data_IF_554565084601
#
_entry.id   IF_554565084601
#
_cell.length_a   1.000
_cell.length_b   1.000
_cell.length_c   1.000
_cell.angle_alpha   90.00
_cell.angle_beta   90.00
_cell.angle_gamma   90.00
#
_symmetry.space_group_name_H-M   'P 1'
#
loop_
_entity.id
_entity.type
_entity.pdbx_description
1 polymer ?
#
# COMPACT_ATOMS: atom_id res chain seq x y z
N UNK A 1 20.79 22.33 -8.83
CA UNK A 1 19.93 21.36 -7.90
C UNK A 1 19.35 20.30 -8.80
N UNK A 2 19.84 18.77 -8.30
CA UNK A 2 18.98 17.58 -8.68
C UNK A 2 18.22 17.06 -7.90
N UNK A 3 17.16 17.03 -8.71
CA UNK A 3 16.08 16.37 -8.54
C UNK A 3 15.15 14.94 -8.86
N UNK A 4 15.15 13.66 -7.76
CA UNK A 4 14.88 12.13 -8.60
C UNK A 4 13.69 11.91 -7.99
N UNK A 5 12.66 11.31 -8.33
CA UNK A 5 11.55 10.48 -7.98
C UNK A 5 11.26 9.01 -7.93
N UNK A 6 11.63 8.14 -7.09
CA UNK A 6 11.63 6.87 -7.20
C UNK A 6 10.27 6.07 -7.04
N UNK A 7 9.36 5.74 -8.03
CA UNK A 7 8.42 5.53 -7.89
C UNK A 7 8.32 4.11 -7.78
N UNK A 8 7.34 3.46 -7.01
CA UNK A 8 6.99 1.94 -6.30
C UNK A 8 5.84 1.59 -6.44
N UNK A 9 5.73 0.89 -7.77
CA UNK A 9 3.90 0.71 -8.23
C UNK A 9 3.19 -0.05 -7.37
N UNK A 10 3.89 -1.10 -6.84
CA UNK A 10 3.17 -2.33 -5.57
C UNK A 10 2.64 -1.32 -4.21
N UNK A 11 2.76 -0.43 -4.16
CA UNK A 11 2.19 0.10 -3.05
C UNK A 11 1.82 1.74 -2.80
N UNK A 12 2.15 1.99 -4.66
CA UNK A 12 1.45 3.48 -4.79
C UNK A 12 2.22 4.28 -4.23
N UNK A 13 3.88 4.13 -3.98
CA UNK A 13 4.75 5.16 -2.91
C UNK A 13 5.36 6.19 -3.91
N UNK A 14 5.88 7.38 -3.67
CA UNK A 14 6.77 7.83 -4.37
C UNK A 14 7.56 8.40 -3.15
N UNK A 15 9.34 8.58 -3.29
CA UNK A 15 10.33 9.13 -2.40
C UNK A 15 10.75 9.72 -3.49
N UNK A 16 11.66 10.24 -2.67
CA UNK A 16 12.90 11.37 -3.31
C UNK A 16 14.40 11.78 -2.99
N UNK A 17 14.86 12.00 -3.61
CA UNK A 17 16.41 12.03 -3.57
C UNK A 17 16.40 13.85 -4.18
N UNK A 18 16.45 14.51 -3.28
CA UNK A 18 16.98 16.05 -4.29
C UNK A 18 18.66 16.52 -3.42
N UNK A 19 19.30 17.03 -4.47
CA UNK A 19 20.72 16.96 -4.25
C UNK A 19 21.03 18.20 -4.47
N UNK A 20 22.20 19.01 -3.71
CA UNK A 20 22.37 20.43 -3.90
C UNK A 20 23.50 20.15 -4.88
N UNK A 21 23.88 20.43 -6.02
CA UNK A 21 25.72 20.40 -6.78
C UNK A 21 26.68 21.02 -6.36
N UNK A 22 26.00 22.24 -5.28
CA UNK A 22 27.14 23.32 -4.96
C UNK A 22 28.18 23.02 -3.68
N UNK A 23 27.35 21.88 -3.16
CA UNK A 23 28.22 21.64 -1.95
C UNK A 23 28.14 19.48 -1.60
N UNK A 24 27.36 18.84 -2.73
CA UNK A 24 27.77 17.42 -3.16
C UNK A 24 26.90 16.88 -1.91
N UNK A 25 26.20 17.45 -1.10
CA UNK A 25 25.25 16.82 -0.34
C UNK A 25 23.53 16.49 -0.94
N UNK A 26 22.88 15.77 -0.08
CA UNK A 26 21.48 15.24 -0.47
C UNK A 26 20.64 14.71 0.58
N UNK A 27 19.34 15.59 0.34
CA UNK A 27 18.27 14.97 0.98
C UNK A 27 17.26 14.13 0.51
N UNK A 28 17.21 12.75 1.54
CA UNK A 28 16.12 11.62 1.10
C UNK A 28 14.79 11.69 1.61
N UNK A 29 13.99 11.89 0.92
CA UNK A 29 12.30 12.22 1.60
C UNK A 29 11.54 10.74 1.53
N UNK A 30 11.17 10.90 2.76
CA UNK A 30 10.05 9.44 2.61
C UNK A 30 10.36 8.16 2.00
N UNK A 31 11.65 7.59 2.49
CA UNK A 31 12.58 6.46 2.00
C UNK A 31 11.96 5.47 1.93
N UNK A 32 11.84 4.63 0.54
CA UNK A 32 11.43 3.19 1.08
C UNK A 32 12.26 2.19 1.93
N UNK A 33 11.96 1.46 2.84
CA UNK A 33 13.08 -0.05 3.06
C UNK A 33 14.14 -0.23 2.29
N UNK A 34 13.98 -0.59 0.89
CA UNK A 34 15.27 -0.82 0.29
C UNK A 34 15.83 0.29 -0.19
N UNK A 35 16.93 0.67 1.00
CA UNK A 35 17.77 2.11 0.42
C UNK A 35 19.02 2.07 -0.62
N UNK A 36 19.04 0.87 -1.01
CA UNK A 36 20.33 0.53 -1.90
C UNK A 36 20.42 1.88 -2.89
N UNK A 37 18.87 2.01 -3.45
CA UNK A 37 18.84 2.54 -4.58
C UNK A 37 19.14 4.45 -4.60
N UNK A 38 18.89 4.91 -2.96
CA UNK A 38 19.22 6.37 -3.03
C UNK A 38 20.92 6.07 -2.77
N UNK A 39 21.51 5.26 -2.27
CA UNK A 39 23.00 5.13 -1.84
C UNK A 39 23.95 4.91 -3.58
N UNK A 40 23.08 3.98 -4.68
CA UNK A 40 23.30 4.31 -5.90
C UNK A 40 23.23 5.24 -6.34
N UNK A 41 22.01 6.15 -6.21
CA UNK A 41 21.76 7.64 -6.63
C UNK A 41 23.19 8.50 -6.59
N UNK A 42 23.17 8.74 -5.02
CA UNK A 42 24.04 9.21 -4.54
C UNK A 42 25.58 9.39 -5.23
N UNK A 43 25.87 7.82 -5.48
CA UNK A 43 26.86 7.41 -6.10
C UNK A 43 27.18 7.97 -7.29
N UNK A 44 26.45 7.70 -8.17
CA UNK A 44 26.05 8.27 -9.20
C UNK A 44 26.44 9.72 -9.48
N UNK A 45 25.51 10.30 -8.79
CA UNK A 45 25.79 11.55 -8.66
C UNK A 45 27.10 12.62 -7.78
N UNK A 46 27.68 11.60 -7.21
CA UNK A 46 29.09 11.89 -6.77
C UNK A 46 28.79 13.00 -5.55
N UNK A 47 27.47 12.41 -4.87
CA UNK A 47 26.90 13.01 -3.79
C UNK A 47 26.93 12.19 -2.44
N UNK A 48 27.08 12.74 -1.36
CA UNK A 48 26.70 11.80 -0.16
C UNK A 48 25.04 12.18 0.73
N UNK A 49 24.49 11.21 0.67
CA UNK A 49 23.03 11.56 1.86
C UNK A 49 23.50 12.11 3.30
N UNK A 50 23.03 13.23 3.16
CA UNK A 50 23.50 14.29 4.44
C UNK A 50 22.03 14.09 5.09
N UNK A 51 20.48 14.07 4.65
CA UNK A 51 19.46 14.43 5.31
C UNK A 51 18.53 13.36 4.72
N UNK A 52 17.87 12.61 5.59
CA UNK A 52 16.33 11.91 5.42
C UNK A 52 15.35 12.39 6.27
N UNK A 53 14.12 12.73 6.13
CA UNK A 53 13.46 13.26 6.26
C UNK A 53 11.88 12.32 5.72
N UNK A 54 10.94 12.66 7.05
CA UNK A 54 9.34 11.93 6.93
C UNK A 54 8.59 12.79 6.87
N UNK A 55 7.60 13.11 5.82
CA UNK A 55 6.71 14.15 5.59
C UNK A 55 5.54 13.73 6.72
N UNK A 56 5.46 12.43 7.28
CA UNK A 56 4.48 11.90 8.09
C UNK A 56 4.91 10.51 8.70
N UNK A 57 4.19 10.10 9.51
CA UNK A 57 4.44 8.48 10.37
C UNK A 57 3.43 7.89 9.28
N UNK A 58 4.02 7.23 8.49
CA UNK A 58 3.39 6.05 7.54
C UNK A 58 2.80 4.90 7.87
N UNK A 59 1.41 5.01 7.54
CA UNK A 59 0.76 3.77 7.65
C UNK A 59 0.89 2.58 6.90
N UNK A 60 1.56 2.65 5.67
CA UNK A 60 1.19 1.56 4.64
C UNK A 60 2.75 0.86 4.42
N UNK A 61 3.07 1.42 4.38
CA UNK A 61 4.91 0.58 4.13
C UNK A 61 6.00 1.32 5.70
N UNK A 62 6.97 0.38 5.82
CA UNK A 62 7.93 0.52 6.66
C UNK A 62 9.12 1.50 6.12
N UNK A 63 9.53 2.80 6.96
CA UNK A 63 10.39 3.98 6.59
C UNK A 63 11.41 3.21 6.43
N UNK A 64 12.50 3.60 5.14
CA UNK A 64 13.80 3.56 5.28
C UNK A 64 14.28 4.46 6.72
N UNK A 65 14.33 5.47 6.71
CA UNK A 65 15.17 6.42 7.09
C UNK A 65 15.94 5.87 8.14
N UNK A 66 15.84 4.74 8.96
CA UNK A 66 16.58 4.03 10.20
C UNK A 66 17.78 2.96 9.44
N UNK A 67 17.37 2.82 7.89
CA UNK A 67 18.38 1.89 7.10
C UNK A 67 18.97 2.74 6.51
N UNK A 68 19.05 4.28 6.42
CA UNK A 68 20.14 5.02 5.64
C UNK A 68 20.58 5.36 6.76
N UNK A 69 20.22 5.69 8.36
CA UNK A 69 21.02 6.28 9.13
C UNK A 69 21.73 5.19 9.90
N UNK A 70 22.19 4.37 10.01
CA UNK A 70 23.53 3.30 10.35
C UNK A 70 23.86 2.89 8.91
N UNK A 71 23.83 3.33 8.00
CA UNK A 71 24.91 3.02 7.05
C UNK A 71 25.54 4.78 6.56
N UNK A 72 25.12 6.11 6.81
CA UNK A 72 25.77 7.16 6.43
C UNK A 72 25.54 7.99 8.12
N UNK A 73 26.53 8.82 7.98
CA UNK A 73 25.99 9.87 9.00
C UNK A 73 25.65 10.96 8.63
N UNK A 74 23.93 10.84 8.97
CA UNK A 74 22.95 12.03 8.44
C UNK A 74 22.13 12.70 9.81
N UNK A 75 21.43 13.24 9.44
CA UNK A 75 20.24 13.81 10.25
C UNK A 75 19.13 13.41 9.90
N UNK A 76 18.08 12.76 10.98
CA UNK A 76 16.39 12.39 10.54
C UNK A 76 16.15 13.55 10.81
N UNK A 77 15.19 14.52 9.90
CA UNK A 77 14.45 14.98 10.10
C UNK A 77 12.65 15.15 10.56
N UNK A 78 12.03 15.36 10.84
CA UNK A 78 10.89 14.96 11.44
C UNK A 78 9.89 16.43 11.54
N UNK A 79 8.36 16.24 11.41
CA UNK A 79 7.67 18.13 12.05
C UNK A 79 7.63 17.57 13.84
N UNK A 80 7.86 18.85 14.28
CA UNK A 80 7.85 18.65 15.44
C UNK A 80 6.82 18.00 16.31
N UNK A 81 5.50 17.28 16.15
CA UNK A 81 4.47 16.71 16.25
C UNK A 81 4.54 15.35 16.53
N UNK A 82 5.48 14.44 15.65
CA UNK A 82 6.05 13.36 15.34
C UNK A 82 6.35 12.95 16.97
N UNK A 83 6.14 11.73 17.04
CA UNK A 83 6.72 10.79 18.34
C UNK A 83 7.53 9.69 17.70
N UNK A 84 8.71 9.71 18.13
CA UNK A 84 9.87 8.77 17.19
C UNK A 84 10.31 7.96 18.63
N UNK A 85 11.00 6.84 18.58
CA UNK A 85 11.83 6.32 19.50
C UNK A 85 12.99 6.08 19.35
N UNK A 86 13.51 6.95 18.06
CA UNK A 86 14.85 7.44 17.50
C UNK A 86 15.24 8.39 17.53
N UNK A 87 16.42 9.11 17.58
CA UNK A 87 16.91 10.94 17.04
C UNK A 87 16.69 11.32 15.79
N UNK A 88 15.07 12.43 15.90
CA UNK A 88 15.49 12.88 14.75
C UNK A 88 15.36 14.49 14.75
N UNK A 89 16.11 15.66 14.45
CA UNK A 89 15.62 17.25 14.57
C UNK A 89 14.19 17.55 14.10
N UNK A 90 13.75 17.68 15.28
CA UNK A 90 11.94 17.93 14.91
C UNK A 90 12.08 19.44 14.23
N UNK A 91 11.22 20.05 13.58
CA UNK A 91 11.31 21.25 12.32
C UNK A 91 9.57 21.46 12.89
N UNK A 92 9.82 22.93 13.03
CA UNK A 92 7.95 23.21 12.74
C UNK A 92 8.05 24.24 11.68
N UNK A 93 6.49 24.96 11.17
CA UNK A 93 6.33 25.23 10.38
C UNK A 93 7.47 26.53 10.30
N UNK A 94 7.65 26.77 8.92
CA UNK A 94 8.06 28.04 8.29
C UNK A 94 9.87 27.91 9.04
N UNK A 95 10.68 26.77 9.50
CA UNK A 95 11.71 26.25 9.62
C UNK A 95 12.51 26.14 8.37
N UNK A 96 13.65 26.30 7.76
CA UNK A 96 14.46 25.90 6.97
C UNK A 96 15.89 25.30 6.93
N UNK A 97 15.79 24.52 5.79
CA UNK A 97 17.14 23.77 5.71
C UNK A 97 18.31 24.16 4.15
N UNK A 98 19.12 24.06 4.40
CA UNK A 98 19.90 25.02 3.53
C UNK A 98 20.59 24.08 3.30
N UNK A 99 21.11 24.21 2.16
CA UNK A 99 21.98 22.80 1.25
C UNK A 99 22.78 23.68 0.04
N UNK A 100 23.29 24.48 0.12
CA UNK A 100 24.32 25.40 -1.11
C UNK A 100 22.53 25.84 -1.73
N UNK A 101 22.59 25.73 -2.44
CA UNK A 101 21.60 26.37 -3.77
C UNK A 101 20.59 25.72 -3.25
N UNK A 102 20.12 25.18 -2.43
CA UNK A 102 18.75 24.44 -2.23
C UNK A 102 18.30 24.80 -1.31
N UNK A 103 17.41 24.99 -0.66
CA UNK A 103 16.51 25.73 0.57
C UNK A 103 15.24 24.75 0.75
N UNK A 104 14.80 24.00 1.62
CA UNK A 104 13.73 23.52 1.99
C UNK A 104 13.41 24.52 2.94
N UNK A 105 11.68 24.49 2.95
CA UNK A 105 11.08 25.84 3.88
C UNK A 105 10.13 24.53 4.48
N UNK A 106 9.82 24.61 5.50
CA UNK A 106 8.67 23.57 6.56
C UNK A 106 7.45 24.23 6.29
N UNK A 107 6.54 23.48 5.77
CA UNK A 107 5.00 24.07 6.17
C UNK A 107 4.12 22.86 7.16
N UNK A 108 4.21 23.04 7.82
CA UNK A 108 3.06 22.01 9.39
C UNK A 108 1.69 21.86 8.50
N UNK A 109 1.66 20.75 8.17
CA UNK A 109 0.19 20.98 7.41
C UNK A 109 -0.92 19.84 7.78
N UNK A 110 -0.73 19.64 9.18
CA UNK A 110 -1.84 18.49 9.75
C UNK A 110 -3.00 17.92 9.11
N UNK A 111 -3.61 17.07 8.94
CA UNK A 111 -5.08 16.44 8.75
C UNK A 111 -5.29 14.95 8.58
N UNK A 112 -3.77 14.53 7.17
CA UNK A 112 -3.79 12.81 7.61
C UNK A 112 -3.29 12.51 8.57
N UNK A 113 -2.42 13.00 9.14
CA UNK A 113 -1.97 12.97 10.26
C UNK A 113 -1.19 14.11 11.11
N UNK A 114 -1.36 14.49 12.76
CA UNK A 114 -1.32 15.46 13.12
C UNK A 114 0.27 16.27 13.04
N UNK A 115 1.50 15.19 12.87
CA UNK A 115 2.86 15.76 12.62
C UNK A 115 3.50 16.04 10.91
N UNK A 116 2.27 15.78 10.29
CA UNK A 116 2.30 16.01 8.55
C UNK A 116 2.92 17.75 8.47
N UNK A 117 4.07 17.06 7.58
CA UNK A 117 4.93 18.25 7.24
C UNK A 117 4.80 17.96 5.28
N UNK A 118 4.44 19.15 4.54
CA UNK A 118 5.02 19.36 3.54
C UNK A 118 6.52 20.10 3.31
N UNK A 119 7.52 19.84 2.06
CA UNK A 119 8.66 20.56 2.31
C UNK A 119 8.46 21.67 1.15
N UNK A 120 8.51 22.78 1.02
CA UNK A 120 8.38 24.25 -0.03
C UNK A 120 9.93 23.76 -0.40
N UNK A 121 10.54 23.56 -1.66
CA UNK A 121 12.33 23.94 -2.47
C UNK A 121 11.64 24.77 -3.39
N UNK A 122 13.21 25.71 -2.85
CA UNK A 122 13.65 26.40 -3.64
C UNK A 122 14.77 26.52 -4.88
N UNK A 123 15.30 26.29 -4.92
CA UNK A 123 16.63 26.07 -6.19
C UNK A 123 17.10 27.38 -6.23
N UNK A 124 17.63 28.05 -5.80
CA UNK A 124 18.52 29.74 -5.52
C UNK A 124 19.62 29.69 -7.03
N UNK A 125 19.84 28.91 -7.67
CA UNK A 125 20.58 28.88 -8.98
C UNK A 125 19.57 29.27 -9.82
N UNK A 126 18.73 29.05 -10.02
CA UNK A 126 17.27 29.49 -10.81
C UNK A 126 16.64 30.37 -10.13
N UNK A 127 16.13 31.13 -8.89
CA UNK A 127 15.20 32.27 -8.59
C UNK A 127 15.02 32.01 -6.80
N UNK A 128 14.03 33.11 -6.56
CA UNK A 128 14.69 32.69 -5.29
C UNK A 128 12.34 32.27 -4.87
N UNK A 129 11.76 32.23 -6.20
CA UNK A 129 10.67 31.49 -6.03
C UNK A 129 10.74 29.84 -5.74
N UNK A 130 10.13 29.94 -5.17
CA UNK A 130 9.73 28.03 -5.31
C UNK A 130 9.43 27.30 -6.21
N UNK A 131 10.17 26.21 -6.07
CA UNK A 131 10.15 25.28 -7.51
C UNK A 131 8.86 24.33 -6.97
N UNK A 132 9.44 23.70 -6.08
CA UNK A 132 8.50 22.16 -6.35
C UNK A 132 8.16 22.62 -4.53
N UNK A 133 6.36 21.58 -4.18
CA UNK A 133 6.20 21.24 -2.81
C UNK A 133 6.19 19.73 -3.34
N UNK A 134 6.69 19.46 -2.08
CA UNK A 134 7.07 17.63 -2.09
C UNK A 134 5.49 17.57 -0.59
N UNK A 135 4.70 17.34 -0.99
CA UNK A 135 3.18 16.95 -0.34
C UNK A 135 2.95 16.56 0.40
N UNK A 136 3.68 15.01 0.37
CA UNK A 136 3.69 14.05 1.26
C UNK A 136 1.58 13.41 1.38
N UNK A 137 1.83 13.52 1.94
CA UNK A 137 0.05 12.71 2.07
C UNK A 137 -1.00 13.63 2.48
N UNK A 138 -0.49 15.13 1.90
CA UNK A 138 -1.43 16.35 2.08
C UNK A 138 -2.53 16.49 0.51
N UNK A 139 -1.52 16.96 0.12
CA UNK A 139 -1.88 17.15 -1.90
C UNK A 139 -1.92 16.23 -2.69
N UNK A 140 -2.98 15.27 -3.08
CA UNK A 140 -2.85 14.41 -4.10
C UNK A 140 -3.34 14.70 -5.67
N UNK A 141 -2.58 14.08 -6.64
CA UNK A 141 -2.86 14.36 -7.93
C UNK A 141 -4.23 14.27 -8.05
N UNK A 142 -5.52 15.59 -8.31
CA UNK A 142 -6.73 15.34 -8.55
C UNK A 142 -7.54 14.61 -7.20
N UNK A 143 -6.53 14.53 -6.30
CA UNK A 143 -7.64 14.17 -4.22
C UNK A 143 -6.67 15.33 -3.64
N UNK A 144 -7.05 15.23 -2.12
CA UNK A 144 -6.26 14.89 -1.20
C UNK A 144 -6.38 13.31 -0.19
N UNK A 145 -5.34 13.18 0.75
CA UNK A 145 -5.33 12.23 1.73
C UNK A 145 -6.53 12.15 2.69
N UNK A 146 -6.93 10.97 2.56
CA UNK A 146 -7.81 10.74 3.47
C UNK A 146 -7.64 10.97 5.55
N UNK A 147 -8.59 11.55 5.97
CA UNK A 147 -8.42 11.99 7.47
C UNK A 147 -8.97 10.74 8.48
N UNK A 148 -8.93 10.00 8.26
CA UNK A 148 -9.82 9.06 8.75
C UNK A 148 -8.80 7.67 9.78
N UNK A 149 -7.73 7.58 9.08
CA UNK A 149 -6.36 6.76 9.53
C UNK A 149 -5.54 7.01 10.93
N UNK A 150 -5.71 8.39 11.37
CA UNK A 150 -5.37 8.61 12.71
C UNK A 150 -6.61 8.74 14.20
N UNK A 151 -6.52 7.96 14.94
CA UNK A 151 -7.13 8.04 16.03
C UNK A 151 -8.61 7.82 16.14
N UNK A 152 -9.06 7.25 15.06
CA UNK A 152 -10.36 6.58 14.44
C UNK A 152 -11.26 7.33 14.12
N UNK A 153 -12.59 6.45 13.99
CA UNK A 153 -13.56 7.19 13.22
C UNK A 153 -13.78 8.70 14.54
N UNK A 154 -13.72 8.58 15.54
CA UNK A 154 -13.76 9.89 16.18
C UNK A 154 -13.32 10.85 15.92
N UNK A 155 -11.88 10.93 15.61
CA UNK A 155 -11.00 11.49 14.97
C UNK A 155 -11.11 12.63 14.13
N UNK A 156 -11.65 11.38 13.06
CA UNK A 156 -11.78 12.02 11.46
C UNK A 156 -12.52 13.52 11.34
N UNK A 157 -13.22 13.83 11.90
CA UNK A 157 -13.38 15.24 11.76
C UNK A 157 -12.68 16.19 11.84
N UNK A 158 -12.21 16.16 13.02
CA UNK A 158 -11.15 16.99 13.48
C UNK A 158 -10.02 17.22 12.47
N UNK A 159 -9.37 15.68 12.14
CA UNK A 159 -8.69 15.55 10.92
C UNK A 159 -9.08 16.65 9.61
N UNK A 160 -10.01 16.00 9.41
CA UNK A 160 -10.65 16.52 8.10
C UNK A 160 -10.80 17.95 8.31
N UNK A 161 -11.30 18.70 9.60
CA UNK A 161 -10.86 20.55 9.63
C UNK A 161 -9.14 20.93 9.29
N UNK A 162 -8.69 20.31 9.97
CA UNK A 162 -7.12 20.57 9.67
C UNK A 162 -6.86 20.31 8.41
N UNK A 163 -7.29 19.19 8.04
CA UNK A 163 -6.55 18.80 6.10
C UNK A 163 -7.17 19.87 5.63
N UNK A 164 -8.64 19.99 5.71
CA UNK A 164 -9.03 21.74 5.42
C UNK A 164 -8.42 22.71 5.16
N UNK A 165 -8.11 23.53 6.54
CA UNK A 165 -7.36 24.76 7.35
C UNK A 165 -5.59 24.55 6.25
N UNK A 166 -4.91 23.11 6.39
CA UNK A 166 -3.92 23.15 6.05
C UNK A 166 -3.71 22.99 4.23
N UNK A 167 -4.79 22.61 3.75
CA UNK A 167 -4.86 22.93 1.80
C UNK A 167 -5.29 24.38 1.79
N UNK A 168 -6.40 25.08 2.41
CA UNK A 168 -6.95 25.99 1.94
C UNK A 168 -6.24 27.19 2.61
N UNK A 169 -5.24 27.38 3.36
CA UNK A 169 -4.70 28.60 4.04
C UNK A 169 -3.31 28.66 3.60
N UNK A 170 -2.60 27.43 3.58
CA UNK A 170 -1.27 27.06 3.23
C UNK A 170 -0.99 26.86 1.79
N UNK A 171 -1.56 25.76 1.28
CA UNK A 171 -1.01 25.13 -0.21
C UNK A 171 -1.91 26.23 -1.14
N UNK A 172 -2.78 26.68 -0.91
CA UNK A 172 -3.59 27.47 -1.95
C UNK A 172 -2.90 28.86 -2.23
N UNK A 173 -2.37 29.19 -1.41
CA UNK A 173 -1.69 30.34 -1.49
C UNK A 173 -0.31 30.78 -2.02
N UNK A 174 -0.27 29.30 -2.63
CA UNK A 174 1.10 28.88 -3.16
C UNK A 174 1.05 29.28 -4.44
N UNK A 175 1.93 29.54 -5.66
CA UNK A 175 2.21 30.15 -6.68
C UNK A 175 1.92 29.17 -7.78
N UNK A 176 0.94 29.15 -8.78
CA UNK A 176 0.23 28.66 -9.40
C UNK A 176 1.33 27.51 -10.50
N UNK A 177 2.84 28.25 -10.98
CA UNK A 177 3.71 27.02 -11.52
C UNK A 177 4.54 26.22 -10.41
N UNK A 178 4.41 26.14 -9.25
CA UNK A 178 4.66 24.91 -8.01
C UNK A 178 4.65 23.83 -8.04
N UNK A 179 5.30 22.91 -8.95
CA UNK A 179 5.01 21.66 -8.87
C UNK A 179 5.19 20.66 -7.62
N UNK A 180 3.74 20.21 -8.05
CA UNK A 180 3.89 19.25 -6.62
C UNK A 180 3.83 17.17 -6.44
N UNK A 181 4.70 17.26 -5.86
CA UNK A 181 5.13 15.81 -5.82
C UNK A 181 4.71 15.13 -4.21
N UNK A 182 3.77 14.28 -4.35
CA UNK A 182 2.98 14.16 -3.29
C UNK A 182 3.56 12.26 -2.98
N UNK A 183 3.86 11.73 -1.71
CA UNK A 183 4.19 10.27 -1.43
C UNK A 183 3.43 9.32 -2.22
N UNK A 184 2.17 9.04 -2.07
CA UNK A 184 0.61 8.88 -2.32
C UNK A 184 0.82 9.22 -3.81
N UNK A 185 0.73 8.40 -4.34
CA UNK A 185 0.69 8.31 -5.77
C UNK A 185 -0.54 7.28 -6.05
N UNK A 186 -0.89 6.94 -7.30
CA UNK A 186 -1.74 5.97 -8.17
C UNK A 186 -1.81 4.53 -7.80
N UNK A 187 -2.70 4.12 -7.24
CA UNK A 187 -2.34 2.76 -6.66
C UNK A 187 -2.38 2.39 -4.81
N UNK A 188 -2.15 3.88 -4.24
CA UNK A 188 -2.31 4.19 -2.87
C UNK A 188 -3.81 3.86 -2.41
N UNK A 189 -3.63 3.54 -1.35
CA UNK A 189 -5.12 3.55 -0.29
C UNK A 189 -4.79 4.81 0.65
N UNK A 190 -4.07 5.53 0.29
CA UNK A 190 -4.24 6.67 1.18
C UNK A 190 -5.23 7.84 0.79
N UNK A 191 -5.64 7.69 -0.70
CA UNK A 191 -6.29 8.57 -1.10
C UNK A 191 -7.74 8.00 -1.98
N UNK A 192 -8.82 8.56 -1.78
CA UNK A 192 -10.33 8.31 -2.55
C UNK A 192 -10.02 8.03 -3.97
N UNK A 193 -9.68 8.67 -4.85
CA UNK A 193 -9.45 8.85 -6.44
C UNK A 193 -8.20 9.43 -6.44
N UNK A 194 -7.01 8.82 -6.45
CA UNK A 194 -5.86 9.63 -6.98
C UNK A 194 -5.54 9.60 -8.14
N UNK A 195 -5.49 10.09 -8.99
CA UNK A 195 -4.72 10.53 -10.63
C UNK A 195 -3.83 9.45 -10.87
N UNK A 196 -3.57 9.48 -12.17
CA UNK A 196 -2.42 8.51 -12.55
C UNK A 196 -0.99 8.66 -12.51
N UNK A 197 -0.76 10.12 -12.90
CA UNK A 197 -0.20 10.93 -12.94
C UNK A 197 0.81 10.91 -11.48
N UNK A 198 2.04 11.46 -11.36
CA UNK A 198 2.93 10.92 -10.08
C UNK A 198 3.47 12.39 -9.37
N UNK A 199 3.04 13.55 -10.41
CA UNK A 199 2.80 14.90 -10.32
C UNK A 199 2.18 15.79 -10.91
N UNK A 200 1.90 17.12 -9.94
CA UNK A 200 1.04 18.02 -10.80
C UNK A 200 1.50 19.50 -10.56
N UNK A 201 0.59 20.42 -10.65
CA UNK A 201 0.85 22.10 -10.12
C UNK A 201 -0.12 22.49 -8.92
N UNK A 202 0.15 23.06 -8.41
CA UNK A 202 -1.00 24.13 -7.54
C UNK A 202 -1.99 24.28 -8.32
N UNK A 203 -1.79 25.60 -9.81
CA UNK A 203 -2.52 25.69 -10.96
C UNK A 203 -3.50 25.07 -11.50
N UNK A 204 -2.58 23.77 -11.63
CA UNK A 204 -3.92 22.87 -12.25
C UNK A 204 -4.71 22.48 -11.26
N UNK A 205 -4.21 22.03 -10.05
CA UNK A 205 -4.96 21.55 -9.09
C UNK A 205 -6.40 22.32 -8.33
N UNK A 206 -5.59 24.04 -8.08
CA UNK A 206 -6.79 25.18 -7.85
C UNK A 206 -7.77 25.03 -8.94
N UNK A 207 -7.65 24.38 -10.32
CA UNK A 207 -8.76 24.49 -10.64
C UNK A 207 -9.51 23.50 -11.12
N UNK A 208 -9.14 22.34 -10.97
CA UNK A 208 -9.34 20.69 -11.45
C UNK A 208 -10.16 19.93 -9.86
N UNK A 209 -9.22 20.13 -9.36
CA UNK A 209 -9.51 19.36 -7.52
C UNK A 209 -10.33 19.78 -6.92
N UNK A 210 -11.75 18.94 -6.53
CA UNK A 210 -13.06 19.26 -6.30
C UNK A 210 -13.22 19.88 -4.79
N UNK A 211 -11.34 19.03 -4.04
CA UNK A 211 -10.94 19.59 -2.52
C UNK A 211 -10.44 20.82 -2.78
N UNK A 212 -9.86 21.23 -3.18
CA UNK A 212 -9.31 22.71 -3.29
C UNK A 212 -10.50 23.89 -4.02
N UNK A 213 -11.47 23.22 -4.40
CA UNK A 213 -12.48 23.95 -5.07
C UNK A 213 -13.87 23.86 -3.67
N UNK A 214 -13.91 23.43 -3.03
CA UNK A 214 -14.82 23.38 -1.58
C UNK A 214 -14.73 24.24 -0.78
N UNK A 215 -14.85 25.42 -0.67
CA UNK A 215 -15.01 26.35 0.05
C UNK A 215 -15.70 26.45 1.29
N UNK A 216 -16.81 25.36 1.86
CA UNK A 216 -17.17 25.42 2.65
C UNK A 216 -16.77 24.47 3.68
N UNK A 217 -16.36 24.37 4.78
CA UNK A 217 -15.54 23.65 5.37
C UNK A 217 -16.53 22.51 5.82
N UNK A 218 -17.72 22.70 6.06
CA UNK A 218 -18.38 21.76 6.78
C UNK A 218 -18.66 20.96 5.33
N UNK A 219 -19.38 21.16 4.75
CA UNK A 219 -19.60 20.16 3.34
C UNK A 219 -18.30 19.56 2.99
N UNK A 220 -16.98 20.27 3.31
CA UNK A 220 -15.48 19.09 2.77
C UNK A 220 -15.07 18.10 3.82
N UNK A 221 -15.54 18.73 5.13
CA UNK A 221 -15.55 17.86 6.34
C UNK A 221 -16.23 16.29 5.95
N UNK A 222 -17.46 16.70 5.85
CA UNK A 222 -18.63 15.62 5.75
C UNK A 222 -18.38 14.41 4.34
N UNK A 223 -17.97 15.13 3.23
CA UNK A 223 -17.38 14.67 2.22
C UNK A 223 -16.29 13.74 2.12
N UNK A 224 -15.25 14.38 3.27
CA UNK A 224 -13.83 13.93 3.14
C UNK A 224 -13.70 12.31 3.88
N UNK A 225 -14.76 12.69 4.87
CA UNK A 225 -14.67 10.93 5.54
C UNK A 225 -16.47 10.35 5.38
N UNK A 226 -16.37 10.30 3.98
CA UNK A 226 -17.61 9.60 3.81
C UNK A 226 -17.46 8.20 3.53
N UNK A 227 -17.82 7.00 4.18
CA UNK A 227 -17.63 5.55 4.22
C UNK A 227 -17.28 5.05 2.22
N UNK A 228 -18.36 5.20 1.58
CA UNK A 228 -17.71 5.56 0.04
C UNK A 228 -17.13 5.73 -1.01
N UNK A 229 -16.12 6.62 -0.13
CA UNK A 229 -14.95 7.36 -0.67
C UNK A 229 -13.73 6.75 -0.34
N UNK A 230 -13.85 6.04 1.06
CA UNK A 230 -12.60 5.72 1.92
C UNK A 230 -12.22 3.96 1.52
N UNK A 231 -10.94 4.05 0.96
CA UNK A 231 -10.82 2.37 0.55
C UNK A 231 -10.81 1.77 2.30
N UNK A 232 -10.53 0.38 2.06
CA UNK A 232 -10.68 -0.34 2.84
C UNK A 232 -9.51 -1.02 2.75
N UNK A 233 -8.42 -0.45 4.22
CA UNK A 233 -7.17 -0.87 4.48
C UNK A 233 -6.50 -2.05 4.61
N UNK A 234 -5.42 -2.82 4.35
CA UNK A 234 -5.42 -4.28 4.97
C UNK A 234 -4.73 -4.58 6.63
N UNK A 235 -5.11 -5.64 7.04
CA UNK A 235 -5.08 -5.80 8.40
C UNK A 235 -3.07 -5.46 8.78
N UNK A 236 -2.45 -5.14 8.25
CA UNK A 236 -0.95 -5.12 8.38
C UNK A 236 -0.66 -3.67 8.78
N UNK A 237 -1.42 -2.95 8.26
CA UNK A 237 -1.71 -1.31 8.45
C UNK A 237 -1.78 -1.12 10.07
N UNK A 238 -2.23 -1.72 10.52
CA UNK A 238 -2.49 -1.72 12.37
C UNK A 238 -1.15 -1.49 12.83
N UNK A 239 0.08 -2.20 12.21
CA UNK A 239 1.26 -2.36 12.51
C UNK A 239 2.18 -1.39 11.94
N UNK A 240 1.79 -0.75 11.13
CA UNK A 240 3.14 0.27 11.26
C UNK A 240 3.31 1.58 11.22
N UNK A 241 2.32 2.19 11.85
CA UNK A 241 2.68 3.30 12.54
C UNK A 241 3.55 3.34 13.19
N UNK A 242 3.09 2.45 14.10
CA UNK A 242 4.01 1.77 15.49
C UNK A 242 5.18 1.35 15.62
N UNK A 243 4.92 0.83 14.52
CA UNK A 243 6.91 0.28 13.68
C UNK A 243 7.18 1.30 13.25
N UNK A 244 6.95 2.25 12.80
CA UNK A 244 7.62 3.41 12.30
C UNK A 244 8.03 4.17 13.62
N UNK A 245 7.12 4.72 14.41
CA UNK A 245 6.80 5.74 15.46
C UNK A 245 8.62 4.83 16.41
N UNK A 246 8.60 3.55 16.59
CA UNK A 246 9.34 3.03 17.69
C UNK A 246 10.87 2.58 17.08
N UNK A 247 10.88 2.77 15.72
CA UNK A 247 12.00 2.86 14.98
C UNK A 247 11.82 0.62 14.37
N UNK A 248 12.05 0.54 12.79
CA UNK A 248 11.52 -0.68 12.99
C UNK A 248 13.01 -1.33 12.56
N UNK A 249 12.82 -2.57 13.52
CA UNK A 249 13.65 -3.18 12.98
C UNK A 249 15.30 -3.37 11.96
N UNK A 250 16.30 -3.52 11.64
CA UNK A 250 16.80 -3.11 11.35
C UNK A 250 17.30 -4.14 10.22
N UNK A 251 17.17 -4.26 9.02
CA UNK A 251 17.26 -5.80 7.99
C UNK A 251 18.61 -6.26 8.04
N UNK A 252 19.75 -5.59 8.68
CA UNK A 252 21.05 -5.75 9.07
C UNK A 252 21.20 -6.62 7.76
N UNK A 253 22.16 -7.58 6.91
CA UNK A 253 22.78 -8.55 6.25
C UNK A 253 21.45 -10.00 5.87
N UNK A 254 20.76 -8.93 4.56
CA UNK A 254 19.69 -9.89 4.20
C UNK A 254 20.60 -11.08 3.21
N UNK A 255 19.94 -12.39 3.81
CA UNK A 255 20.35 -13.89 2.85
C UNK A 255 19.18 -14.46 2.67
N UNK A 256 19.78 -14.99 1.16
CA UNK A 256 18.64 -15.41 0.55
C UNK A 256 18.28 -16.86 1.46
N UNK A 257 16.26 -16.62 1.43
CA UNK A 257 15.91 -18.27 1.68
C UNK A 257 16.31 -19.14 1.56
N UNK A 258 16.53 -19.93 1.66
CA UNK A 258 16.72 -21.38 2.10
C UNK A 258 15.86 -22.12 0.70
N UNK A 259 16.70 -22.66 -0.32
CA UNK A 259 15.56 -23.48 -1.41
C UNK A 259 15.66 -24.90 -0.49
N UNK A 260 14.30 -25.21 -0.10
CA UNK A 260 13.97 -26.69 0.68
C UNK A 260 13.18 -27.39 -0.69
N UNK A 261 13.60 -28.61 0.05
CA UNK A 261 13.26 -30.19 -0.97
C UNK A 261 11.85 -30.22 -0.30
N UNK A 262 10.95 -31.16 -1.09
CA UNK A 262 9.92 -31.19 -0.42
C UNK A 262 9.55 -32.19 0.77
N UNK A 263 10.56 -32.48 0.96
CA UNK A 263 10.12 -33.55 2.28
C UNK A 263 10.60 -32.13 3.33
N UNK A 264 11.80 -31.63 3.43
CA UNK A 264 12.15 -30.45 4.26
C UNK A 264 11.17 -29.37 4.20
N UNK A 265 10.35 -28.75 3.23
CA UNK A 265 9.14 -27.97 3.07
C UNK A 265 8.11 -29.17 3.86
N UNK A 266 7.58 -29.87 3.26
CA UNK A 266 6.70 -30.38 4.13
C UNK A 266 6.49 -30.78 5.69
N UNK A 267 7.63 -31.49 5.96
CA UNK A 267 8.18 -31.11 7.52
C UNK A 267 7.83 -29.89 8.70
N UNK A 268 8.07 -28.69 7.99
CA UNK A 268 8.29 -27.22 8.33
C UNK A 268 6.69 -26.78 8.49
N UNK A 269 5.92 -26.94 7.05
CA UNK A 269 4.54 -26.62 7.13
C UNK A 269 3.38 -27.84 8.30
N UNK A 270 4.20 -28.40 8.09
CA UNK A 270 3.38 -29.76 9.08
C UNK A 270 3.55 -28.93 10.92
N UNK A 271 4.25 -28.39 10.70
CA UNK A 271 4.40 -27.77 12.13
C UNK A 271 3.31 -26.90 12.48
N UNK A 272 2.66 -26.36 11.54
CA UNK A 272 1.77 -25.65 11.35
C UNK A 272 1.93 -23.89 10.99
N UNK A 273 3.09 -24.24 10.29
CA UNK A 273 3.82 -22.80 9.61
C UNK A 273 2.85 -22.67 8.36
N UNK A 274 2.72 -21.21 8.13
CA UNK A 274 1.59 -20.35 7.04
C UNK A 274 2.44 -20.76 5.88
N UNK A 275 1.85 -21.03 4.63
CA UNK A 275 1.71 -21.07 2.99
C UNK A 275 1.51 -19.77 2.76
N UNK A 276 2.98 -18.72 2.08
CA UNK A 276 2.29 -18.15 0.58
C UNK A 276 2.50 -18.57 -0.84
N UNK A 277 1.85 -18.63 -1.35
CA UNK A 277 1.15 -19.34 -2.93
C UNK A 277 0.91 -17.63 -3.45
N UNK A 278 2.73 -17.87 -4.37
CA UNK A 278 2.59 -16.17 -5.01
C UNK A 278 2.45 -16.67 -6.05
N UNK A 279 1.28 -17.78 -6.72
CA UNK A 279 1.41 -17.85 -8.28
C UNK A 279 -0.17 -17.55 -8.55
N UNK A 280 -0.23 -17.37 -9.72
CA UNK A 280 -1.33 -16.96 -10.51
C UNK A 280 -2.98 -17.54 -9.76
N UNK A 281 -4.12 -17.02 -9.41
CA UNK A 281 -5.61 -17.04 -9.26
C UNK A 281 -5.61 -19.09 -10.01
N UNK A 282 -5.29 -18.90 -11.43
CA UNK A 282 -5.43 -20.30 -12.25
C UNK A 282 -4.31 -21.11 -11.90
N UNK A 283 -3.15 -20.62 -11.47
CA UNK A 283 -2.36 -21.81 -11.36
C UNK A 283 -2.80 -22.23 -9.76
N UNK A 284 -3.23 -21.35 -8.58
CA UNK A 284 -3.39 -21.81 -7.55
C UNK A 284 -4.53 -22.96 -7.52
N UNK A 285 -5.29 -22.83 -8.62
CA UNK A 285 -6.44 -24.05 -8.58
C UNK A 285 -6.31 -25.08 -8.41
N UNK A 286 -4.88 -25.43 -8.50
CA UNK A 286 -4.33 -26.76 -7.50
C UNK A 286 -3.05 -26.86 -7.15
N UNK A 287 -3.18 -26.40 -5.46
CA UNK A 287 -1.98 -25.83 -4.39
C UNK A 287 -1.94 -27.31 -3.06
N UNK A 288 -0.82 -26.70 -2.65
CA UNK A 288 -0.84 -27.24 -0.93
C UNK A 288 -1.86 -26.80 -0.46
N UNK A 289 -2.26 -27.88 0.56
CA UNK A 289 -3.36 -27.59 1.44
C UNK A 289 -2.69 -26.95 2.53
N UNK A 290 -3.66 -25.95 2.79
CA UNK A 290 -3.87 -25.04 3.83
C UNK A 290 -3.02 -23.63 3.28
N UNK A 291 -2.80 -23.56 2.00
CA UNK A 291 -1.69 -22.83 1.54
C UNK A 291 -2.59 -21.01 0.86
N UNK A 292 -2.50 -20.56 1.37
CA UNK A 292 -2.84 -18.54 1.20
C UNK A 292 -2.08 -18.09 -0.18
N UNK A 293 -3.37 -17.60 -1.06
CA UNK A 293 -2.47 -16.96 -2.19
C UNK A 293 -2.92 -15.36 -2.23
N UNK A 294 -1.39 -14.72 -2.73
CA UNK A 294 -1.33 -13.59 -3.83
C UNK A 294 -0.65 -13.59 -4.38
N UNK A 295 -0.99 -13.75 -5.63
CA UNK A 295 -0.49 -13.29 -7.11
C UNK A 295 0.60 -12.36 -7.16
N UNK A 296 1.72 -12.71 -7.55
CA UNK A 296 2.91 -10.98 -8.14
C UNK A 296 1.88 -10.65 -9.26
N UNK A 297 2.46 -9.56 -8.93
CA UNK A 297 1.71 -8.25 -9.28
C UNK A 297 1.65 -7.24 -8.42
N UNK A 298 1.41 -5.65 -9.21
CA UNK A 298 1.47 -4.49 -8.54
C UNK A 298 0.15 -4.42 -7.23
N UNK A 299 -0.28 -4.89 -7.03
CA UNK A 299 -1.05 -5.25 -5.83
C UNK A 299 -0.68 -6.21 -4.85
N UNK A 300 0.27 -7.11 -5.52
CA UNK A 300 1.22 -8.25 -3.86
C UNK A 300 1.33 -8.17 -2.98
N UNK A 301 1.72 -7.02 -2.36
CA UNK A 301 2.04 -6.25 -0.92
C UNK A 301 0.56 -6.49 -0.41
N UNK A 302 -0.16 -6.05 -0.82
CA UNK A 302 -1.67 -5.21 0.01
C UNK A 302 -2.63 -6.67 -0.20
N UNK A 303 -2.40 -7.80 -0.79
CA UNK A 303 -2.75 -9.32 -0.92
C UNK A 303 -2.15 -9.61 0.15
N UNK A 304 -0.67 -9.97 0.12
CA UNK A 304 -0.26 -10.86 1.14
C UNK A 304 -0.30 -10.69 2.53
N UNK A 305 -0.30 -9.14 2.61
CA UNK A 305 -0.49 -8.34 3.96
C UNK A 305 -2.14 -8.22 4.23
N UNK A 306 -2.95 -8.60 3.37
CA UNK A 306 -4.28 -9.45 3.70
C UNK A 306 -4.69 -10.21 4.18
N UNK A 307 -3.91 -11.66 3.61
CA UNK A 307 -4.29 -13.01 3.73
C UNK A 307 -2.90 -13.27 5.25
N UNK A 308 -2.03 -13.16 4.98
CA UNK A 308 -1.12 -13.51 5.89
C UNK A 308 -0.86 -13.08 7.09
N UNK A 309 -0.71 -13.95 8.18
CA UNK A 309 -1.10 -13.48 9.57
C UNK A 309 0.46 -12.19 9.84
N UNK A 310 0.24 -11.09 10.52
CA UNK A 310 1.18 -10.33 10.48
C UNK A 310 2.37 -11.13 11.67
N UNK A 311 3.34 -10.42 11.77
CA UNK A 311 4.57 -11.58 12.70
C UNK A 311 4.75 -12.50 12.56
N UNK A 312 4.07 -13.70 11.75
CA UNK A 312 4.19 -15.24 11.47
C UNK A 312 5.04 -15.50 11.16
N UNK A 313 5.82 -16.69 11.22
CA UNK A 313 6.77 -17.16 9.86
C UNK A 313 5.99 -17.98 8.98
N UNK A 314 6.53 -17.80 8.13
CA UNK A 314 6.10 -18.58 6.59
C UNK A 314 7.31 -19.02 5.33
N UNK A 315 6.58 -20.26 4.85
CA UNK A 315 6.76 -20.51 3.48
C UNK A 315 6.77 -19.62 2.23
N UNK A 316 6.98 -19.76 1.13
CA UNK A 316 6.99 -19.18 -0.03
C UNK A 316 6.37 -20.49 -1.26
N UNK A 317 5.82 -20.69 -1.84
CA UNK A 317 5.51 -21.05 -3.02
C UNK A 317 5.80 -20.13 -4.55
N UNK A 318 7.01 -20.04 -5.03
CA UNK A 318 7.23 -19.26 -6.09
C UNK A 318 6.63 -20.00 -7.06
N UNK A 319 6.39 -19.63 -8.59
CA UNK A 319 6.33 -19.88 -9.55
C UNK A 319 7.50 -20.00 -10.51
N UNK A 320 8.44 -18.74 -9.96
CA UNK A 320 10.03 -18.88 -10.83
C UNK A 320 10.54 -18.54 -9.74
N UNK A 321 12.15 -18.85 -9.59
CA UNK A 321 13.26 -18.32 -8.81
C UNK A 321 13.41 -16.92 -8.84
N UNK A 322 13.42 -16.80 -9.71
CA UNK A 322 14.05 -15.44 -10.19
C UNK A 322 12.60 -14.49 -9.74
N UNK A 323 11.71 -14.75 -9.10
CA UNK A 323 11.06 -13.60 -8.30
C UNK A 323 11.16 -13.95 -7.09
N UNK A 324 11.63 -14.59 -6.48
CA UNK A 324 12.31 -14.72 -4.86
C UNK A 324 12.37 -13.13 -4.14
N UNK A 325 13.41 -12.44 -4.59
CA UNK A 325 13.72 -11.33 -4.18
C UNK A 325 12.89 -10.30 -4.32
N UNK A 326 12.00 -10.19 -5.58
CA UNK A 326 10.67 -9.58 -5.37
C UNK A 326 9.69 -9.60 -4.51
N UNK A 327 9.22 -10.87 -4.61
CA UNK A 327 8.19 -11.06 -3.32
C UNK A 327 9.12 -10.83 -2.18
N UNK A 328 9.98 -11.33 -1.54
CA UNK A 328 10.87 -11.06 -0.48
C UNK A 328 11.08 -9.46 -0.06
N UNK A 329 10.85 -8.37 -1.03
CA UNK A 329 11.32 -7.19 -1.30
C UNK A 329 9.99 -6.86 -0.94
N UNK A 330 8.65 -6.82 -1.23
CA UNK A 330 7.28 -6.52 -1.01
C UNK A 330 6.84 -6.76 0.31
N UNK A 331 7.62 -7.95 0.78
CA UNK A 331 7.04 -8.18 1.92
C UNK A 331 7.72 -7.79 3.18
N UNK A 332 9.07 -7.66 2.94
CA UNK A 332 10.05 -6.95 3.37
C UNK A 332 9.69 -4.90 4.05
N UNK A 333 8.87 -4.48 2.76
CA UNK A 333 8.40 -2.98 2.93
C UNK A 333 7.00 -2.89 3.22
N UNK A 334 6.39 -3.94 3.95
CA UNK A 334 5.04 -4.08 4.56
C UNK A 334 5.70 -4.54 5.89
N UNK A 335 6.43 -4.91 6.57
CA UNK A 335 6.64 -5.36 7.53
C UNK A 335 7.33 -6.56 7.90
N UNK A 336 6.86 -7.54 7.14
CA UNK A 336 7.25 -8.65 7.27
C UNK A 336 8.63 -9.13 7.24
N UNK A 337 9.28 -10.30 7.84
CA UNK A 337 10.22 -10.88 8.08
C UNK A 337 10.59 -11.66 6.58
N UNK A 338 11.81 -12.36 6.42
CA UNK A 338 12.34 -13.08 5.52
C UNK A 338 11.48 -14.45 5.75
N UNK A 339 10.70 -15.33 4.40
CA UNK A 339 10.09 -16.49 4.92
C UNK A 339 11.39 -17.93 5.33
N UNK A 340 10.81 -18.34 6.00
CA UNK A 340 11.77 -19.35 6.76
C UNK A 340 12.49 -20.12 5.26
N UNK A 341 12.12 -20.67 4.25
CA UNK A 341 11.97 -20.85 2.82
C UNK A 341 11.48 -21.06 1.72
N UNK A 342 11.71 -21.62 0.71
CA UNK A 342 10.69 -21.58 -0.51
C UNK A 342 10.75 -23.03 -1.08
N UNK A 343 9.72 -23.48 -1.73
CA UNK A 343 9.71 -24.62 -2.25
C UNK A 343 10.39 -24.70 -3.65
N UNK A 344 11.39 -25.56 -3.65
CA UNK A 344 12.54 -25.47 -4.75
C UNK A 344 11.65 -26.53 -5.79
N UNK A 345 11.51 -26.22 -6.94
CA UNK A 345 10.87 -26.79 -8.15
C UNK A 345 9.59 -26.77 -8.09
N UNK A 346 8.69 -25.70 -7.01
CA UNK A 346 7.73 -25.64 -7.34
C UNK A 346 6.93 -26.71 -7.07
N UNK A 347 5.46 -26.36 -7.38
CA UNK A 347 4.12 -27.04 -7.13
C UNK A 347 4.27 -28.53 -8.44
N UNK A 348 5.43 -28.42 -9.06
CA UNK A 348 5.64 -29.36 -10.26
C UNK A 348 6.20 -30.65 -9.14
N UNK A 349 7.87 -30.06 -9.01
CA UNK A 349 7.98 -31.23 -7.73
C UNK A 349 7.15 -31.48 -6.84
N UNK A 350 6.54 -31.03 -6.25
CA UNK A 350 5.42 -30.97 -5.28
C UNK A 350 4.49 -32.28 -5.65
N UNK A 351 4.15 -32.16 -7.03
CA UNK A 351 3.30 -33.43 -7.73
C UNK A 351 3.93 -34.75 -7.65
N UNK A 352 5.15 -34.69 -8.73
CA UNK A 352 6.25 -35.11 -8.82
C UNK A 352 6.36 -36.34 -7.48
N UNK A 353 6.61 -35.81 -6.48
CA UNK A 353 7.03 -36.76 -5.27
C UNK A 353 5.57 -37.32 -5.12
N UNK A 354 4.82 -37.17 -5.39
CA UNK A 354 2.92 -37.51 -4.99
C UNK A 354 2.26 -37.17 -3.83
N UNK A 355 2.74 -35.63 -3.58
CA UNK A 355 2.45 -35.06 -1.94
C UNK A 355 1.16 -34.60 -2.42
N UNK A 356 0.13 -34.98 -1.60
CA UNK A 356 -0.70 -34.28 -1.25
C UNK A 356 -1.27 -32.55 -1.69
N UNK A 357 -2.26 -32.65 -2.38
CA UNK A 357 -2.92 -31.65 -3.15
C UNK A 357 -4.39 -31.28 -3.01
N UNK A 358 -4.84 -29.50 -3.03
CA UNK A 358 -6.21 -29.45 -2.69
C UNK A 358 -6.33 -28.91 -3.69
N UNK A 359 -7.91 -28.17 -4.01
CA UNK A 359 -8.28 -28.09 -4.92
C UNK A 359 -9.05 -26.23 -4.63
N UNK A 360 -8.49 -25.32 -5.83
CA UNK A 360 -10.00 -23.94 -5.45
C UNK A 360 -10.68 -24.26 -6.84
N UNK A 361 -11.67 -24.54 -6.69
CA UNK A 361 -12.39 -24.71 -8.24
C UNK A 361 -12.91 -22.96 -8.76
N UNK A 362 -12.38 -22.84 -9.85
CA UNK A 362 -12.19 -21.86 -10.55
C UNK A 362 -13.71 -21.49 -11.55
N UNK A 363 -14.42 -20.47 -10.90
CA UNK A 363 -15.59 -20.72 -12.28
C UNK A 363 -15.83 -19.34 -12.70
N UNK A 364 -16.36 -19.25 -14.19
CA UNK A 364 -16.43 -18.57 -14.90
C UNK A 364 -18.03 -17.63 -14.24
N UNK A 365 -17.87 -16.29 -15.37
CA UNK A 365 -19.25 -15.86 -14.83
C UNK A 365 -20.37 -16.28 -14.98
N UNK A 366 -20.52 -17.47 -16.15
CA UNK A 366 -21.44 -18.15 -16.96
C UNK A 366 -21.99 -19.37 -15.46
N UNK A 367 -20.60 -20.16 -15.20
CA UNK A 367 -21.06 -20.47 -14.31
C UNK A 367 -21.68 -20.05 -13.07
N UNK A 368 -21.07 -19.32 -12.59
CA UNK A 368 -21.90 -18.22 -11.48
C UNK A 368 -23.16 -17.91 -11.76
N UNK A 369 -23.67 -17.90 -12.75
CA UNK A 369 -25.06 -17.28 -12.99
C UNK A 369 -25.75 -18.32 -13.62
N UNK A 370 -25.50 -19.87 -13.70
CA UNK A 370 -26.00 -20.78 -13.80
C UNK A 370 -26.38 -21.41 -12.23
N UNK A 371 -24.85 -21.49 -11.50
CA UNK A 371 -25.29 -21.78 -10.08
C UNK A 371 -26.15 -21.10 -9.15
N UNK A 372 -26.29 -19.32 -9.55
CA UNK A 372 -27.24 -18.91 -8.53
C UNK A 372 -28.62 -19.30 -9.29
N UNK A 373 -28.85 -19.90 -10.57
CA UNK A 373 -30.20 -19.83 -11.04
C UNK A 373 -30.62 -21.41 -10.04
N UNK A 374 -29.53 -22.46 -10.37
CA UNK A 374 -29.70 -23.26 -9.28
C UNK A 374 -29.77 -23.95 -7.88
N UNK A 375 -28.93 -22.97 -7.46
CA UNK A 375 -28.49 -23.10 -5.89
C UNK A 375 -28.85 -21.80 -5.44
N UNK A 376 -30.53 -22.22 -4.56
CA UNK A 376 -31.21 -20.83 -3.71
C UNK A 376 -30.15 -20.22 -2.72
N UNK A 377 -29.41 -21.43 -1.74
CA UNK A 377 -28.70 -21.17 -0.85
C UNK A 377 -27.00 -20.71 -1.14
N UNK A 378 -26.91 -20.70 -2.40
CA UNK A 378 -25.10 -20.12 -2.82
C UNK A 378 -25.30 -18.90 -2.21
N UNK A 379 -24.03 -18.54 -1.83
CA UNK A 379 -23.51 -16.87 -1.08
C UNK A 379 -22.94 -16.67 -1.66
N UNK A 380 -23.08 -15.05 -2.39
CA UNK A 380 -22.14 -14.45 -3.26
C UNK A 380 -21.61 -13.61 -2.32
N UNK A 381 -20.54 -13.72 -2.08
CA UNK A 381 -19.25 -12.87 -2.00
C UNK A 381 -18.15 -11.88 -2.56
N UNK A 382 -19.23 -10.35 -2.71
CA UNK A 382 -18.54 -9.35 -3.34
C UNK A 382 -17.36 -8.63 -2.58
N UNK A 383 -16.33 -8.82 -2.83
CA UNK A 383 -14.31 -8.51 -2.11
C UNK A 383 -14.01 -6.75 -2.35
N UNK A 384 -14.67 -6.60 -4.17
CA UNK A 384 -14.28 -5.08 -4.03
C UNK A 384 -14.33 -3.93 -3.26
N UNK A 385 -13.72 -3.23 -3.42
CA UNK A 385 -14.07 -1.60 -2.64
C UNK A 385 -14.99 -0.82 -2.76
N UNK A 386 -15.68 -0.36 -1.30
CA UNK A 386 -17.09 0.10 -1.74
C UNK A 386 -17.35 0.74 -2.51
N UNK A 387 -16.78 1.94 -3.26
CA UNK A 387 -17.03 2.62 -4.68
C UNK A 387 -16.99 1.67 -5.74
N UNK A 388 -16.56 0.45 -5.51
CA UNK A 388 -16.98 -0.52 -6.92
C UNK A 388 -17.82 -1.09 -6.77
N UNK A 389 -18.18 -1.46 -5.58
CA UNK A 389 -19.70 -2.20 -5.14
C UNK A 389 -20.86 -0.86 -5.40
N UNK A 390 -20.90 0.46 -5.00
CA UNK A 390 -21.29 1.30 -5.35
C UNK A 390 -22.27 1.77 -7.01
N UNK A 391 -20.69 1.73 -7.53
CA UNK A 391 -20.92 1.68 -9.04
C UNK A 391 -21.53 0.31 -9.65
N UNK A 392 -21.88 -0.80 -9.12
CA UNK A 392 -22.94 -1.61 -9.64
C UNK A 392 -22.54 -3.01 -8.87
N UNK A 393 -23.43 -3.78 -8.51
CA UNK A 393 -22.78 -5.00 -7.99
C UNK A 393 -24.06 -6.22 -8.58
N UNK A 394 -23.95 -7.21 -7.90
CA UNK A 394 -24.83 -8.30 -8.71
C UNK A 394 -25.98 -8.26 -7.26
N UNK A 395 -27.31 -8.33 -7.63
CA UNK A 395 -28.59 -7.91 -6.69
C UNK A 395 -28.71 -8.83 -5.44
N UNK A 396 -27.88 -10.24 -5.16
CA UNK A 396 -28.45 -10.92 -4.67
C UNK A 396 -27.00 -11.18 -3.75
N UNK A 397 -25.65 -10.29 -4.09
CA UNK A 397 -24.16 -10.51 -3.27
C UNK A 397 -24.59 -9.92 -2.41
N UNK A 398 -23.51 -10.41 -1.15
CA UNK A 398 -23.47 -9.76 0.13
C UNK A 398 -21.70 -8.81 -0.23
N UNK A 399 -21.92 -8.16 0.49
CA UNK A 399 -20.73 -6.88 0.16
C UNK A 399 -19.88 -6.78 1.37
N UNK A 400 -18.63 -7.32 1.14
CA UNK A 400 -17.72 -7.36 2.21
C UNK A 400 -16.08 -7.03 1.85
N UNK A 401 -15.77 -5.94 1.96
CA UNK A 401 -14.42 -6.00 1.38
C UNK A 401 -12.95 -6.97 1.66
N UNK A 402 -12.41 -6.98 0.35
CA UNK A 402 -11.51 -8.03 0.81
C UNK A 402 -10.49 -8.12 2.38
N UNK A 403 -9.89 -6.76 2.11
CA UNK A 403 -9.11 -6.33 3.36
C UNK A 403 -9.71 -6.52 4.46
N UNK A 404 -11.05 -6.63 4.88
CA UNK A 404 -11.71 -6.38 6.14
C UNK A 404 -12.15 -7.92 6.25
N UNK A 405 -12.55 -8.66 5.15
CA UNK A 405 -13.02 -10.34 5.40
C UNK A 405 -11.92 -11.43 6.37
N UNK A 406 -10.54 -11.00 6.04
CA UNK A 406 -10.01 -11.43 8.11
C UNK A 406 -10.69 -11.61 9.14
N UNK A 407 -11.49 -10.05 9.73
CA UNK A 407 -12.08 -9.89 10.78
C UNK A 407 -13.56 -10.35 10.74
N UNK A 408 -14.39 -10.57 9.64
CA UNK A 408 -15.84 -10.72 9.58
C UNK A 408 -16.20 -11.91 8.82
N UNK A 409 -14.79 -12.87 9.18
CA UNK A 409 -14.99 -14.22 8.59
C UNK A 409 -16.53 -15.00 9.48
N UNK A 410 -16.61 -14.76 10.74
CA UNK A 410 -18.22 -14.64 11.21
C UNK A 410 -19.36 -14.21 10.42
N UNK A 411 -19.63 -13.36 9.90
CA UNK A 411 -20.23 -12.96 8.65
C UNK A 411 -20.49 -13.85 7.27
N UNK A 412 -19.43 -14.84 7.38
CA UNK A 412 -19.36 -15.33 6.27
C UNK A 412 -20.00 -17.13 6.53
N UNK A 413 -21.45 -17.68 5.45
CA UNK A 413 -21.79 -18.84 6.10
C UNK A 413 -20.79 -20.01 5.92
N UNK A 414 -21.00 -20.93 6.84
CA UNK A 414 -20.24 -22.27 6.76
C UNK A 414 -20.57 -23.44 5.78
N UNK A 415 -22.06 -23.18 6.14
CA UNK A 415 -22.96 -24.41 5.89
C UNK A 415 -23.59 -24.80 4.60
N UNK A 416 -22.80 -23.61 3.52
CA UNK A 416 -23.19 -23.57 2.12
C UNK A 416 -22.28 -22.95 1.04
N UNK A 417 -22.22 -23.19 -0.08
CA UNK A 417 -21.31 -22.87 -1.04
C UNK A 417 -21.48 -21.28 -1.00
N UNK A 418 -19.83 -20.57 -0.84
CA UNK A 418 -19.44 -19.37 -0.99
C UNK A 418 -18.31 -19.28 -2.47
N UNK A 419 -19.12 -18.37 -3.49
CA UNK A 419 -18.55 -18.08 -4.35
C UNK A 419 -17.93 -16.23 -4.19
N UNK A 420 -16.74 -16.33 -4.35
CA UNK A 420 -15.87 -14.86 -3.65
C UNK A 420 -15.61 -14.61 -5.36
N UNK A 421 -16.63 -13.14 -5.41
CA UNK A 421 -16.04 -12.68 -6.65
C UNK A 421 -15.85 -11.03 -6.63
N UNK A 422 -14.74 -10.68 -7.08
CA UNK A 422 -13.71 -8.92 -7.18
C UNK A 422 -13.92 -8.83 -8.72
N UNK A 423 -13.39 -7.45 -9.22
CA UNK A 423 -13.09 -7.06 -10.42
C UNK A 423 -12.35 -7.96 -11.76
N UNK A 424 -11.93 -8.90 -11.02
CA UNK A 424 -11.11 -10.12 -11.96
C UNK A 424 -10.94 -10.90 -11.34
N UNK A 425 -10.65 -11.43 -10.48
CA UNK A 425 -10.33 -12.88 -10.23
C UNK A 425 -9.61 -12.71 -9.45
N UNK A 426 -8.28 -11.83 -9.04
CA UNK A 426 -7.62 -12.15 -8.58
C UNK A 426 -7.68 -11.89 -6.74
N UNK A 427 -8.18 -10.68 -6.25
CA UNK A 427 -8.87 -9.82 -4.98
C UNK A 427 -9.34 -11.53 -4.41
N UNK A 428 -10.66 -11.86 -5.38
CA UNK A 428 -11.63 -13.05 -4.78
C UNK A 428 -10.60 -14.45 -4.53
N UNK A 429 -9.53 -14.43 -5.26
CA UNK A 429 -8.33 -15.74 -4.87
C UNK A 429 -7.82 -15.64 -3.42
N UNK A 430 -7.44 -14.77 -3.52
CA UNK A 430 -6.75 -14.11 -2.22
C UNK A 430 -7.96 -14.38 -1.25
N UNK A 431 -8.92 -13.70 -0.98
CA UNK A 431 -9.63 -14.01 0.02
C UNK A 431 -10.14 -15.44 0.20
N UNK A 432 -10.88 -16.32 -1.21
CA UNK A 432 -10.73 -17.69 -0.79
C UNK A 432 -10.07 -18.36 -0.23
N UNK A 433 -8.88 -18.29 -0.45
CA UNK A 433 -7.46 -19.08 -0.17
C UNK A 433 -7.72 -18.99 1.56
N UNK A 434 -8.32 -17.88 2.13
CA UNK A 434 -7.93 -17.22 3.16
C UNK A 434 -9.57 -18.05 4.39
N UNK A 435 -10.59 -18.31 3.44
CA UNK A 435 -12.25 -19.15 3.70
C UNK A 435 -11.28 -20.68 3.82
N UNK A 436 -10.72 -20.53 2.78
CA UNK A 436 -10.26 -22.57 2.58
C UNK A 436 -9.67 -22.78 3.58
N UNK A 437 -8.38 -22.07 3.78
CA UNK A 437 -7.39 -21.94 5.03
C UNK A 437 -8.18 -22.28 6.29
N UNK A 438 -9.50 -21.27 6.59
CA UNK A 438 -10.24 -21.02 8.03
C UNK A 438 -11.52 -22.50 7.74
N UNK A 439 -11.35 -23.30 6.99
CA UNK A 439 -11.95 -24.27 6.96
C UNK A 439 -13.37 -24.24 6.00
N UNK A 440 -13.92 -23.62 5.63
CA UNK A 440 -14.67 -23.67 4.16
C UNK A 440 -14.80 -24.68 3.53
N UNK A 441 -15.74 -25.94 3.14
CA UNK A 441 -15.03 -26.46 2.80
C UNK A 441 -15.67 -26.36 0.98
N UNK A 442 -16.74 -25.61 0.98
CA UNK A 442 -17.61 -25.04 -0.61
C UNK A 442 -16.88 -23.51 -0.58
N UNK A 443 -15.60 -23.54 -1.21
CA UNK A 443 -15.50 -21.85 -1.69
C UNK A 443 -15.50 -22.23 -3.36
N UNK A 444 -15.11 -20.62 -3.99
CA UNK A 444 -15.06 -20.81 -5.27
C UNK A 444 -14.60 -19.45 -5.69
N UNK A 445 -13.50 -19.88 -6.13
CA UNK A 445 -12.99 -17.78 -7.32
C UNK A 445 -14.19 -18.25 -8.23
N UNK A 446 -14.45 -16.43 -8.82
CA UNK A 446 -14.93 -15.85 -9.74
C UNK A 446 -13.83 -15.59 -10.82
N UNK A 447 -13.65 -16.42 -11.90
CA UNK A 447 -12.67 -15.70 -12.70
C UNK A 447 -13.16 -14.78 -13.60
N UNK A 448 -12.36 -13.50 -13.74
CA UNK A 448 -13.17 -12.62 -14.78
C UNK A 448 -13.75 -11.61 -13.93
N UNK A 449 -14.33 -12.04 -12.51
CA UNK A 449 -14.67 -10.95 -12.38
C UNK A 449 -16.08 -10.05 -12.30
N UNK A 450 -16.61 -9.09 -11.84
CA UNK A 450 -17.11 -8.11 -11.99
C UNK A 450 -17.08 -7.43 -13.53
N UNK A 451 -15.77 -7.46 -14.05
CA UNK A 451 -15.41 -6.97 -15.48
C UNK A 451 -15.87 -7.60 -16.62
N UNK A 452 -15.75 -9.24 -16.45
CA UNK A 452 -16.51 -10.38 -17.52
C UNK A 452 -18.09 -10.04 -17.02
N UNK A 453 -18.28 -10.35 -16.33
CA UNK A 453 -19.96 -10.28 -15.59
C UNK A 453 -20.57 -9.22 -16.36
N UNK A 454 -20.22 -7.80 -16.61
CA UNK A 454 -20.59 -6.82 -16.88
C UNK A 454 -20.42 -6.85 -18.59
N UNK A 455 -19.39 -7.47 -19.16
CA UNK A 455 -18.97 -7.64 -20.72
C UNK A 455 -19.96 -8.75 -21.26
N UNK A 456 -20.23 -9.36 -20.35
CA UNK A 456 -21.50 -10.89 -20.88
C UNK A 456 -23.03 -9.95 -20.88
N UNK A 457 -23.08 -8.99 -20.15
CA UNK A 457 -24.55 -8.13 -20.57
C UNK A 457 -25.10 -8.43 -18.95
N UNK A 458 -24.82 -9.47 -17.96
CA UNK A 458 -25.22 -9.76 -16.81
C UNK A 458 -25.82 -8.36 -16.03
N UNK A 459 -27.18 -8.44 -15.66
CA UNK A 459 -27.55 -7.43 -14.77
C UNK A 459 -26.81 -7.04 -13.67
N UNK A 460 -26.80 -5.63 -13.65
CA UNK A 460 -26.16 -5.01 -11.86
C UNK A 460 -27.17 -4.07 -11.30
N UNK A 461 -27.28 -3.70 -9.89
CA UNK A 461 -28.35 -3.09 -9.29
C UNK A 461 -26.89 -2.21 -8.68
N UNK A 462 -27.51 -0.84 -8.01
CA UNK A 462 -26.85 -0.06 -7.33
C UNK A 462 -26.96 0.28 -5.80
#
# INVERSE_FOLDING_TARGET
MIFKQFYLESLGHASYFIGSEATGEALVLDARRDVDIYFDEARSQGMRIRYAAETHQHNDYISGVNEISVRADIEILAGTGATLGYNARKLDGGDKITMGEVVFELLHTPGHTPEHICLLVTDLSRGEEPALLLSGGLLLVGDVARPDLFGGAGSAAANARDLFHSLHDKVMMLPDHVEVYPTHVAGSLCGGNIGSRLSTTIGYERRLNRWMKETDSARFIENSIKPERLPSVPPYWRHMRKLNQDGPPLLGVLREPPALTVEAFDRIRSGGIHILDTRSPEAFSAHIPGALNAGVGSSFPTWAGTVLPFGEPYLLVVERSKNLWEVCWNLLRIGYGLPMGWLAGGMLEWRSYGMQITTMPQWTVWDLKDEMERQKELFVLDVRQPREWAAGHIDSAIHIPGAEAPDRLDDIPHDRPVAVICGSGYRSSAVASLLKNRGYAKVHNVLGGMGAWKKSGFKTVK
#
